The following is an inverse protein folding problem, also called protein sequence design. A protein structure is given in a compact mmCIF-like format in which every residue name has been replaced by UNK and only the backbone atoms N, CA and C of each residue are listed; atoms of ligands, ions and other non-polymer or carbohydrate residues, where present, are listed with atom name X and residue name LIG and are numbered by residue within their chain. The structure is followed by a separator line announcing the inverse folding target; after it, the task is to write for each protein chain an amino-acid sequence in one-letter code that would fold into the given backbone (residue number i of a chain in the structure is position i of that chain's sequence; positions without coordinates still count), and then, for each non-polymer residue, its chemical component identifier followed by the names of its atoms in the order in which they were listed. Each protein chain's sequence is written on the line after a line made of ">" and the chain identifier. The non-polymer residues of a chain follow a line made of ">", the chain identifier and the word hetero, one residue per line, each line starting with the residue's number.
data_IF_798356407919
#
_entry.id   IF_798356407919
#
_cell.length_a   1.000
_cell.length_b   1.000
_cell.length_c   1.000
_cell.angle_alpha   90.00
_cell.angle_beta   90.00
_cell.angle_gamma   90.00
#
_symmetry.space_group_name_H-M   'P 1'
#
loop_
_entity.id
_entity.type
_entity.pdbx_description
1 polymer ?
#
# COMPACT_ATOMS: atom_id res chain seq x y z
N UNK A 1 30.48 28.26 -15.79
CA UNK A 1 30.40 27.82 -14.50
C UNK A 1 29.02 28.18 -14.08
N UNK A 2 28.30 26.96 -13.93
CA UNK A 2 26.71 27.13 -13.33
C UNK A 2 26.30 27.93 -11.71
N UNK A 3 26.34 29.16 -12.07
CA UNK A 3 26.00 30.10 -10.63
C UNK A 3 24.80 28.95 -9.64
N UNK A 4 25.03 28.35 -8.68
CA UNK A 4 24.53 28.23 -7.71
C UNK A 4 23.46 28.96 -6.77
N UNK A 5 22.27 28.87 -6.87
CA UNK A 5 21.32 30.26 -6.19
C UNK A 5 21.18 29.71 -5.31
N UNK A 6 21.38 30.36 -4.03
CA UNK A 6 20.92 29.43 -2.36
C UNK A 6 19.84 31.06 -2.12
N UNK A 7 18.38 30.06 -1.47
CA UNK A 7 17.05 30.74 -0.91
C UNK A 7 17.39 30.46 0.29
N UNK A 8 17.35 31.09 1.31
CA UNK A 8 17.59 31.45 2.94
C UNK A 8 16.37 30.55 3.43
N UNK A 9 15.18 31.28 3.18
CA UNK A 9 14.19 30.94 3.30
C UNK A 9 13.08 29.92 2.72
N UNK A 10 14.25 28.97 1.92
CA UNK A 10 13.36 27.66 1.43
C UNK A 10 12.99 26.75 2.35
N UNK A 11 14.00 26.42 3.55
CA UNK A 11 14.09 25.78 4.70
C UNK A 11 12.79 25.90 5.42
N UNK A 12 12.54 27.35 5.62
CA UNK A 12 11.05 27.62 6.28
C UNK A 12 9.85 27.68 5.59
N UNK A 13 9.81 27.73 4.20
CA UNK A 13 8.74 27.23 3.09
C UNK A 13 7.95 25.91 3.42
N UNK A 14 9.82 24.86 3.06
CA UNK A 14 9.55 23.61 3.05
C UNK A 14 8.39 23.43 4.45
N UNK A 15 8.89 23.66 5.67
CA UNK A 15 8.09 23.21 6.65
C UNK A 15 6.89 23.78 6.81
N UNK A 16 6.73 24.72 6.69
CA UNK A 16 5.30 25.24 6.59
C UNK A 16 4.57 24.30 5.49
N UNK A 17 4.30 24.61 4.40
CA UNK A 17 4.26 23.45 3.47
C UNK A 17 3.94 22.30 3.85
N UNK A 18 5.12 21.12 5.15
CA UNK A 18 4.75 19.94 4.91
C UNK A 18 3.00 19.67 6.00
N UNK A 19 2.60 18.79 5.31
CA UNK A 19 1.29 18.18 5.96
C UNK A 19 1.43 18.24 7.71
N UNK A 20 2.45 17.82 8.10
CA UNK A 20 2.88 17.48 9.66
C UNK A 20 4.23 18.71 9.51
N UNK A 21 3.83 19.78 9.82
CA UNK A 21 5.16 20.94 9.86
C UNK A 21 6.22 20.23 10.86
N UNK A 22 7.50 20.41 10.79
CA UNK A 22 8.77 19.69 11.60
C UNK A 22 9.89 20.92 11.22
N UNK A 23 10.14 21.35 11.91
CA UNK A 23 12.01 21.71 11.83
C UNK A 23 13.23 20.69 11.98
N UNK A 24 12.87 19.14 12.19
CA UNK A 24 14.08 18.08 12.47
C UNK A 24 15.01 18.09 11.31
N UNK A 25 14.36 17.99 10.47
CA UNK A 25 15.16 18.28 9.62
C UNK A 25 16.71 18.85 9.23
N UNK A 26 16.42 20.02 9.54
CA UNK A 26 17.82 21.22 10.23
C UNK A 26 18.77 20.34 11.17
N UNK A 27 18.47 19.25 11.89
CA UNK A 27 19.54 18.81 12.70
C UNK A 27 19.94 17.24 11.82
N UNK A 28 20.70 17.67 10.40
CA UNK A 28 20.69 16.17 9.43
C UNK A 28 22.32 16.54 9.66
N UNK A 29 22.91 15.43 9.94
CA UNK A 29 24.28 15.44 10.62
C UNK A 29 24.97 15.19 9.01
N UNK A 30 24.20 14.94 7.91
CA UNK A 30 25.18 14.42 7.01
C UNK A 30 26.18 13.57 6.94
N UNK A 31 25.52 12.51 8.36
CA UNK A 31 26.23 10.87 8.25
C UNK A 31 26.16 9.89 7.20
N UNK A 32 25.55 10.07 6.13
CA UNK A 32 25.52 8.94 5.27
C UNK A 32 24.24 7.51 5.29
N UNK A 33 24.08 7.57 6.29
CA UNK A 33 22.90 6.57 7.26
C UNK A 33 22.01 6.01 5.67
N UNK A 34 21.27 7.22 5.89
CA UNK A 34 19.80 7.44 4.79
C UNK A 34 20.18 6.85 3.50
N UNK A 35 21.25 6.94 2.83
CA UNK A 35 21.97 6.54 1.52
C UNK A 35 22.18 5.24 1.53
N UNK A 36 23.45 4.71 2.81
CA UNK A 36 23.42 3.15 2.88
C UNK A 36 22.55 2.38 2.87
N UNK A 37 21.15 2.85 3.47
CA UNK A 37 19.82 2.13 3.74
C UNK A 37 18.93 2.12 2.42
N UNK A 38 19.25 3.27 1.49
CA UNK A 38 18.33 3.30 0.09
C UNK A 38 18.48 2.37 -0.36
N UNK A 39 17.51 1.62 -1.14
CA UNK A 39 18.20 0.82 -2.49
C UNK A 39 18.34 1.62 -3.49
N UNK A 40 18.00 2.88 -4.05
CA UNK A 40 18.44 3.80 -4.64
C UNK A 40 19.91 3.96 -4.90
N UNK A 41 21.21 3.90 -4.16
CA UNK A 41 22.12 4.33 -3.85
C UNK A 41 22.88 3.69 -5.16
N UNK A 42 22.90 2.38 -5.36
CA UNK A 42 23.40 1.26 -6.03
C UNK A 42 23.00 0.97 -7.73
N UNK A 43 21.34 1.81 -7.84
CA UNK A 43 21.01 2.36 -8.96
C UNK A 43 21.21 3.16 -9.60
N UNK A 44 21.69 4.34 -9.24
CA UNK A 44 21.97 5.54 -9.32
C UNK A 44 22.75 6.75 -8.50
N UNK A 45 24.35 6.71 -8.51
CA UNK A 45 25.18 7.16 -7.62
C UNK A 45 24.64 8.44 -7.46
N UNK A 46 24.24 9.21 -7.90
CA UNK A 46 23.99 10.62 -7.67
C UNK A 46 21.80 10.76 -7.45
N UNK A 47 21.62 9.62 -7.21
CA UNK A 47 20.20 9.96 -6.61
C UNK A 47 20.02 9.45 -5.15
N UNK A 48 20.60 9.64 -4.08
CA UNK A 48 20.26 9.47 -2.84
C UNK A 48 19.48 10.61 -2.02
N UNK A 49 19.22 9.81 -0.94
CA UNK A 49 18.35 10.53 0.02
C UNK A 49 19.33 11.75 0.51
N UNK A 50 20.81 11.55 1.21
CA UNK A 50 21.88 12.42 1.65
C UNK A 50 21.71 13.89 0.52
N UNK A 51 22.05 13.01 -0.42
CA UNK A 51 22.11 14.65 -1.41
C UNK A 51 21.05 15.63 -1.57
N UNK A 52 19.83 15.04 -1.54
CA UNK A 52 18.45 15.69 -1.48
C UNK A 52 18.46 16.42 -0.27
N UNK A 53 18.85 15.88 0.92
CA UNK A 53 18.84 16.36 2.05
C UNK A 53 20.38 17.54 2.28
N UNK A 54 21.08 17.73 1.42
CA UNK A 54 22.02 18.14 1.82
C UNK A 54 21.50 19.23 0.53
N UNK A 55 21.25 19.54 -0.32
CA UNK A 55 20.50 20.34 -1.24
C UNK A 55 19.30 21.09 -0.07
N UNK A 56 18.83 20.56 0.18
CA UNK A 56 17.56 21.35 1.38
C UNK A 56 18.22 22.07 2.34
N UNK A 57 19.02 21.37 3.03
CA UNK A 57 19.57 22.59 4.32
C UNK A 57 20.29 23.54 3.51
N UNK A 58 20.82 23.53 2.36
CA UNK A 58 22.12 24.90 1.80
C UNK A 58 20.64 25.06 0.84
N UNK A 59 19.51 25.43 0.97
CA UNK A 59 18.68 26.22 0.45
C UNK A 59 18.07 26.38 -0.93
N UNK A 60 18.97 24.98 -1.54
CA UNK A 60 19.52 24.51 -3.39
C UNK A 60 17.89 24.53 -3.99
N UNK A 61 16.69 25.64 -3.79
CA UNK A 61 15.60 24.88 -4.30
C UNK A 61 15.51 24.52 -5.70
N UNK A 62 15.84 25.36 -6.50
CA UNK A 62 15.96 25.14 -7.99
C UNK A 62 16.51 23.55 -8.30
N UNK A 63 17.54 23.70 -7.94
CA UNK A 63 18.11 21.79 -7.94
C UNK A 63 17.76 20.87 -6.97
N UNK A 64 16.57 21.05 -6.49
CA UNK A 64 15.66 20.20 -5.66
C UNK A 64 14.69 19.72 -6.52
N UNK A 65 13.94 21.19 -7.33
CA UNK A 65 12.64 20.76 -8.24
C UNK A 65 12.99 20.57 -9.14
N UNK A 66 14.37 20.41 -9.43
CA UNK A 66 15.05 19.23 -10.94
C UNK A 66 15.54 18.32 -10.33
N UNK A 67 15.43 17.72 -8.94
CA UNK A 67 16.84 16.57 -8.73
C UNK A 67 15.48 15.41 -8.99
N UNK A 68 16.22 14.29 -10.20
CA UNK A 68 15.45 12.78 -10.78
C UNK A 68 15.20 12.02 -9.20
N UNK A 69 15.61 12.28 -8.19
CA UNK A 69 14.93 11.65 -6.63
C UNK A 69 13.76 12.09 -6.15
N UNK A 70 13.45 13.35 -6.21
CA UNK A 70 12.11 13.70 -6.40
C UNK A 70 10.87 12.69 -6.43
N UNK A 71 10.77 12.36 -8.18
CA UNK A 71 10.07 11.40 -8.40
C UNK A 71 10.11 9.90 -8.36
N UNK A 72 11.69 9.64 -8.66
CA UNK A 72 12.36 8.35 -8.36
C UNK A 72 12.51 7.84 -7.03
N UNK A 73 11.91 8.61 -6.03
CA UNK A 73 11.62 7.99 -4.51
C UNK A 73 10.70 7.57 -4.00
N UNK A 74 10.56 5.88 -3.99
CA UNK A 74 9.73 5.25 -3.51
C UNK A 74 9.05 5.11 -2.30
N UNK A 75 8.97 6.28 -1.82
CA UNK A 75 8.85 6.82 -0.06
C UNK A 75 8.74 5.60 0.97
N UNK A 76 9.36 5.09 0.85
CA UNK A 76 9.47 3.62 1.71
C UNK A 76 9.76 3.79 3.14
N UNK A 77 10.39 4.45 3.26
CA UNK A 77 10.99 5.50 4.31
C UNK A 77 11.87 4.67 5.10
N UNK A 78 12.16 4.14 4.55
CA UNK A 78 13.68 3.13 5.29
C UNK A 78 14.41 4.32 5.52
N UNK A 79 15.36 5.06 5.12
CA UNK A 79 16.34 6.16 5.13
C UNK A 79 15.63 6.50 6.63
N UNK A 80 14.37 6.94 6.85
CA UNK A 80 13.87 7.66 8.28
C UNK A 80 14.21 6.47 9.48
N UNK A 81 13.90 5.57 9.10
CA UNK A 81 13.71 3.88 10.37
C UNK A 81 15.60 4.23 10.86
N UNK A 82 16.25 4.32 9.79
CA UNK A 82 17.94 4.34 9.83
C UNK A 82 18.47 5.76 10.52
N UNK A 83 17.89 6.55 10.08
CA UNK A 83 18.47 7.90 11.02
C UNK A 83 18.36 8.71 12.17
N UNK A 84 19.41 8.61 12.53
CA UNK A 84 19.57 8.83 14.14
C UNK A 84 18.60 10.41 14.56
N UNK A 85 18.41 11.04 13.48
CA UNK A 85 17.59 11.87 13.85
C UNK A 85 16.10 12.36 13.24
N UNK A 86 15.84 10.69 12.85
CA UNK A 86 14.71 10.48 12.76
C UNK A 86 13.77 11.37 11.54
N UNK A 87 14.78 12.07 10.75
CA UNK A 87 14.11 12.94 9.55
C UNK A 87 13.11 11.84 8.47
N UNK A 88 12.20 12.19 8.48
CA UNK A 88 11.63 11.83 7.29
C UNK A 88 11.34 12.51 6.53
N UNK A 89 12.61 12.18 5.39
CA UNK A 89 12.80 12.37 4.14
C UNK A 89 11.73 12.03 2.91
N UNK A 90 11.21 10.86 3.05
CA UNK A 90 9.98 10.66 2.20
C UNK A 90 8.59 12.00 2.81
N UNK A 91 8.47 12.21 3.80
CA UNK A 91 7.97 13.54 3.85
C UNK A 91 8.15 14.62 3.10
N UNK A 92 9.57 15.23 3.13
CA UNK A 92 9.72 16.00 2.37
C UNK A 92 9.71 15.87 0.61
N UNK A 93 10.23 14.88 0.57
CA UNK A 93 10.15 14.41 -0.77
C UNK A 93 8.62 14.42 -1.48
N UNK A 94 7.41 13.80 -0.36
CA UNK A 94 6.07 14.41 -0.68
C UNK A 94 5.75 15.64 -0.99
N UNK A 95 6.31 16.57 0.19
CA UNK A 95 6.07 17.95 0.37
C UNK A 95 6.78 18.54 -1.30
N UNK A 96 7.69 18.38 -1.41
CA UNK A 96 8.72 18.99 -2.83
C UNK A 96 7.06 18.39 -3.92
N UNK A 97 6.79 17.18 -4.63
CA UNK A 97 6.22 16.77 -5.50
C UNK A 97 4.89 18.15 -5.42
N UNK A 98 3.53 17.80 -4.13
CA UNK A 98 2.85 18.14 -4.02
C UNK A 98 2.71 19.68 -4.06
N UNK A 99 3.61 20.66 -3.69
CA UNK A 99 3.51 21.87 -2.92
C UNK A 99 4.39 23.04 -3.71
N UNK A 100 5.35 22.92 -4.65
CA UNK A 100 5.92 23.68 -5.67
C UNK A 100 5.38 23.14 -6.75
N UNK A 101 4.69 23.29 -7.27
CA UNK A 101 4.36 23.50 -8.78
C UNK A 101 4.85 22.47 -9.83
N UNK A 102 5.27 21.27 -9.32
CA UNK A 102 5.90 20.12 -10.47
C UNK A 102 4.61 19.13 -10.36
N UNK A 103 4.37 19.14 -11.96
CA UNK A 103 3.27 18.06 -12.41
C UNK A 103 4.12 16.67 -12.37
N UNK A 104 3.28 15.34 -11.78
CA UNK A 104 3.44 14.29 -11.56
C UNK A 104 3.80 12.94 -12.88
N UNK A 105 5.05 12.48 -12.96
CA UNK A 105 5.10 12.01 -14.15
C UNK A 105 4.18 10.53 -14.13
N UNK A 106 4.03 10.36 -16.16
CA UNK A 106 2.95 9.19 -16.25
C UNK A 106 1.43 9.46 -16.08
N UNK A 107 1.07 8.27 -15.08
CA UNK A 107 -0.45 8.34 -15.08
C UNK A 107 -0.71 8.66 -13.49
N UNK A 108 0.46 9.46 -13.12
CA UNK A 108 0.10 9.77 -11.19
C UNK A 108 -1.12 10.17 -10.94
N UNK A 109 -0.82 11.61 -11.73
CA UNK A 109 -1.92 12.72 -11.59
C UNK A 109 -3.19 12.14 -12.17
N UNK A 110 -3.70 11.90 -13.32
CA UNK A 110 -4.53 11.42 -14.05
C UNK A 110 -5.34 10.58 -12.87
N UNK A 111 -4.80 9.38 -12.94
CA UNK A 111 -5.35 8.61 -11.12
C UNK A 111 -5.89 9.51 -10.40
N UNK A 112 -5.45 10.70 -9.97
CA UNK A 112 -6.04 10.97 -9.02
C UNK A 112 -7.42 12.18 -9.34
N UNK A 113 -7.25 13.12 -11.01
CA UNK A 113 -8.02 13.30 -11.30
C UNK A 113 -9.26 12.24 -11.62
N UNK A 114 -8.93 10.92 -12.22
CA UNK A 114 -10.11 10.03 -12.08
C UNK A 114 -10.97 9.71 -10.49
N UNK A 115 -10.39 9.62 -10.03
CA UNK A 115 -10.69 9.27 -8.79
C UNK A 115 -11.67 10.41 -8.40
N UNK A 116 -11.44 12.03 -8.31
CA UNK A 116 -12.52 12.96 -7.99
C UNK A 116 -13.14 12.87 -9.12
N UNK A 117 -12.83 12.85 -10.10
CA UNK A 117 -14.38 12.98 -11.38
C UNK A 117 -14.95 11.48 -10.97
N UNK A 118 -15.04 10.49 -10.84
CA UNK A 118 -15.30 9.17 -11.09
C UNK A 118 -15.60 8.70 -9.75
N UNK A 119 -15.24 8.61 -8.45
CA UNK A 119 -15.60 8.00 -7.51
C UNK A 119 -14.30 6.90 -7.43
N UNK A 120 -13.76 6.67 -8.28
CA UNK A 120 -12.53 5.38 -8.05
C UNK A 120 -11.68 5.66 -9.31
N UNK A 121 -10.03 5.44 -8.76
CA UNK A 121 -9.12 5.74 -9.63
C UNK A 121 -8.77 4.80 -10.55
N UNK A 122 -10.17 3.70 -11.37
CA UNK A 122 -9.50 2.90 -12.66
C UNK A 122 -10.97 3.97 -13.33
N UNK A 123 -11.38 4.60 -13.40
CA UNK A 123 -12.75 4.60 -14.37
C UNK A 123 -13.44 3.65 -14.39
N UNK A 124 -13.86 3.03 -13.38
CA UNK A 124 -14.56 1.74 -12.99
C UNK A 124 -16.38 1.86 -12.85
N UNK A 125 -16.91 1.94 -14.21
CA UNK A 125 -18.49 2.50 -14.23
C UNK A 125 -19.04 1.75 -13.39
N UNK A 126 -20.46 2.78 -12.82
CA UNK A 126 -21.41 1.86 -11.96
C UNK A 126 -21.56 0.80 -12.30
N UNK A 127 -22.28 0.07 -13.70
CA UNK A 127 -22.91 -0.61 -13.94
C UNK A 127 -21.62 -1.87 -14.26
N UNK A 128 -20.77 -1.71 -14.72
CA UNK A 128 -19.63 -2.94 -14.68
C UNK A 128 -19.14 -3.13 -13.24
N UNK A 129 -19.28 -2.18 -12.22
CA UNK A 129 -18.93 -2.46 -10.89
C UNK A 129 -20.37 -3.39 -9.98
N UNK A 130 -21.45 -3.21 -10.10
CA UNK A 130 -22.18 -3.93 -9.87
C UNK A 130 -22.88 -5.08 -10.60
N UNK A 131 -22.78 -5.14 -11.81
CA UNK A 131 -22.51 -5.91 -12.44
C UNK A 131 -21.59 -7.06 -12.43
N UNK A 132 -20.20 -7.03 -12.39
CA UNK A 132 -19.17 -7.73 -11.15
C UNK A 132 -19.47 -8.09 -10.05
N UNK A 133 -19.93 -7.61 -9.02
CA UNK A 133 -20.45 -7.54 -7.63
C UNK A 133 -21.67 -9.53 -8.23
N UNK A 134 -22.67 -8.84 -8.67
CA UNK A 134 -23.89 -9.86 -8.87
C UNK A 134 -22.56 -11.36 -9.28
N UNK A 135 -22.27 -11.42 -10.72
CA UNK A 135 -21.29 -12.59 -10.85
C UNK A 135 -20.59 -13.27 -9.55
N UNK A 136 -19.81 -12.34 -8.81
CA UNK A 136 -19.03 -13.05 -7.76
C UNK A 136 -20.48 -13.26 -6.61
N UNK A 137 -21.48 -13.00 -6.48
CA UNK A 137 -22.44 -13.29 -5.80
C UNK A 137 -23.00 -14.76 -6.38
N UNK A 138 -23.16 -15.23 -7.91
CA UNK A 138 -23.33 -16.18 -8.09
C UNK A 138 -22.71 -17.50 -7.98
N UNK A 139 -21.32 -17.09 -8.54
CA UNK A 139 -19.93 -17.89 -8.02
C UNK A 139 -20.18 -18.09 -6.84
N UNK A 140 -20.42 -17.41 -5.73
CA UNK A 140 -20.12 -17.59 -4.19
C UNK A 140 -21.15 -18.67 -3.74
N UNK A 141 -22.37 -18.59 -4.36
CA UNK A 141 -23.06 -19.51 -3.67
C UNK A 141 -23.19 -21.10 -4.54
N UNK A 142 -22.06 -20.95 -5.86
CA UNK A 142 -21.82 -22.26 -6.08
C UNK A 142 -20.85 -22.88 -5.39
N UNK A 143 -19.80 -22.01 -4.92
CA UNK A 143 -18.83 -22.71 -4.26
C UNK A 143 -18.86 -23.08 -2.84
N UNK A 144 -19.80 -21.86 -2.66
CA UNK A 144 -20.17 -22.37 -0.94
C UNK A 144 -21.16 -23.80 -0.71
N UNK A 145 -22.27 -23.93 -1.90
CA UNK A 145 -23.53 -24.66 -2.22
C UNK A 145 -24.62 -24.11 -1.38
N UNK A 146 -24.47 -22.64 -1.01
CA UNK A 146 -26.02 -22.14 -0.78
C UNK A 146 -26.49 -21.32 -1.37
N UNK A 147 -27.57 -21.28 -1.73
CA UNK A 147 -28.48 -19.99 -2.84
C UNK A 147 -28.98 -19.14 -1.93
N UNK A 148 -28.47 -18.69 -0.31
CA UNK A 148 -28.47 -17.33 0.41
C UNK A 148 -27.69 -16.87 0.50
N UNK A 149 -26.27 -17.40 0.37
CA UNK A 149 -24.82 -16.85 0.70
C UNK A 149 -25.12 -15.23 -0.44
N UNK A 150 -24.75 -14.37 0.19
CA UNK A 150 -24.62 -12.89 -0.73
C UNK A 150 -23.43 -12.09 -0.33
N UNK A 151 -23.45 -11.04 -1.31
CA UNK A 151 -22.54 -10.01 -1.14
C UNK A 151 -23.42 -8.84 -0.77
N UNK A 152 -23.59 -9.00 0.41
CA UNK A 152 -24.78 -7.40 0.98
C UNK A 152 -24.05 -6.26 0.47
N UNK A 153 -24.59 -5.48 -0.16
CA UNK A 153 -24.92 -4.04 -0.45
C UNK A 153 -25.81 -2.57 -0.01
N UNK A 154 -24.90 -1.90 0.15
CA UNK A 154 -25.25 -0.61 0.74
C UNK A 154 -26.63 -1.40 2.48
N UNK A 155 -25.99 -2.36 3.35
CA UNK A 155 -26.50 -2.69 4.32
C UNK A 155 -26.60 -1.85 5.34
N UNK A 156 -27.16 -1.09 5.91
CA UNK A 156 -27.21 -0.17 6.92
C UNK A 156 -27.05 -0.73 8.54
N UNK A 157 -26.12 0.15 9.08
CA UNK A 157 -25.85 -0.54 10.47
C UNK A 157 -25.17 -1.64 10.15
N UNK A 158 -24.49 -2.65 9.15
CA UNK A 158 -23.44 -3.45 9.34
C UNK A 158 -22.42 -3.51 9.89
N UNK A 159 -22.02 -4.09 10.55
CA UNK A 159 -20.56 -4.23 11.67
C UNK A 159 -19.37 -3.49 10.67
N UNK A 160 -19.40 -4.23 9.56
CA UNK A 160 -18.12 -3.67 8.44
C UNK A 160 -18.79 -3.27 7.28
N UNK A 161 -17.89 -2.02 6.52
CA UNK A 161 -17.91 -1.75 5.17
C UNK A 161 -16.79 -2.56 4.97
N UNK A 162 -16.80 -3.50 3.29
CA UNK A 162 -15.59 -3.98 3.01
C UNK A 162 -15.50 -3.03 1.78
N UNK A 163 -14.24 -2.37 1.66
CA UNK A 163 -13.61 -1.33 0.70
C UNK A 163 -12.56 -2.23 0.08
N UNK A 164 -12.74 -2.09 -1.44
CA UNK A 164 -11.65 -2.73 -2.56
C UNK A 164 -10.78 -1.72 -2.80
N UNK A 165 -9.74 -2.09 -3.65
CA UNK A 165 -9.00 -1.69 -4.52
C UNK A 165 -9.56 -2.22 -6.29
N UNK A 166 -9.80 -0.78 -7.16
CA UNK A 166 -10.54 -1.29 -8.00
C UNK A 166 -9.98 -1.89 -9.09
N UNK A 167 -8.76 -2.73 -8.95
CA UNK A 167 -8.05 -3.72 -9.52
C UNK A 167 -8.60 -5.16 -9.28
N UNK A 168 -9.12 -5.32 -8.13
CA UNK A 168 -9.90 -5.96 -8.09
C UNK A 168 -11.21 -6.16 -8.73
N UNK A 169 -12.11 -5.16 -8.81
CA UNK A 169 -12.92 -5.23 -9.51
C UNK A 169 -12.67 -5.65 -11.50
N UNK A 170 -11.32 -5.01 -11.88
CA UNK A 170 -11.18 -5.08 -12.95
C UNK A 170 -9.76 -6.23 -13.63
N UNK A 171 -9.23 -6.67 -12.61
CA UNK A 171 -8.07 -7.95 -13.22
C UNK A 171 -8.10 -9.18 -12.30
N UNK A 172 -8.84 -8.57 -10.86
CA UNK A 172 -8.85 -9.85 -9.57
C UNK A 172 -10.05 -10.00 -8.89
N UNK A 173 -11.10 -10.25 -9.83
CA UNK A 173 -12.22 -10.58 -9.49
C UNK A 173 -12.50 -11.67 -8.54
N UNK A 174 -10.99 -12.96 -8.19
CA UNK A 174 -11.50 -13.74 -7.22
C UNK A 174 -10.75 -13.29 -5.96
N UNK A 175 -10.23 -12.23 -5.82
CA UNK A 175 -10.15 -11.46 -4.38
C UNK A 175 -11.00 -10.90 -3.70
N UNK A 176 -11.89 -10.74 -4.64
CA UNK A 176 -13.87 -10.46 -3.75
C UNK A 176 -14.55 -11.73 -3.62
N UNK A 177 -14.66 -13.31 -4.66
CA UNK A 177 -14.94 -14.02 -4.29
C UNK A 177 -14.59 -14.17 -3.42
N UNK A 178 -13.44 -14.41 -2.54
CA UNK A 178 -12.55 -15.31 -1.82
C UNK A 178 -12.74 -14.38 -0.19
N UNK A 179 -12.80 -13.12 -0.44
CA UNK A 179 -13.10 -12.68 0.91
C UNK A 179 -14.53 -12.51 1.30
N UNK A 180 -15.92 -12.61 0.50
CA UNK A 180 -17.00 -13.07 0.16
C UNK A 180 -17.02 -14.67 0.81
N UNK A 181 -16.23 -15.65 0.60
CA UNK A 181 -16.45 -16.74 0.95
C UNK A 181 -16.01 -16.93 2.49
N UNK A 182 -14.94 -15.68 2.95
CA UNK A 182 -14.37 -15.70 4.65
C UNK A 182 -15.18 -15.36 5.17
N UNK A 183 -15.94 -14.22 4.63
CA UNK A 183 -17.26 -13.52 5.63
C UNK A 183 -18.22 -14.52 5.50
N UNK A 184 -18.65 -15.56 4.78
CA UNK A 184 -19.33 -16.60 4.81
C UNK A 184 -19.25 -17.66 5.62
N UNK A 185 -18.30 -17.83 5.41
CA UNK A 185 -17.60 -19.16 6.25
C UNK A 185 -17.88 -18.53 7.75
N UNK A 186 -17.31 -17.33 7.77
CA UNK A 186 -17.15 -16.68 9.28
C UNK A 186 -18.43 -16.37 9.85
N UNK A 187 -19.79 -15.94 8.98
CA UNK A 187 -20.52 -15.87 9.37
C UNK A 187 -21.04 -13.87 10.34
N UNK A 188 -19.78 -13.44 8.91
CA UNK A 188 -20.00 -11.90 9.61
C UNK A 188 -20.94 -11.01 9.13
N UNK A 189 -20.93 -9.93 9.38
CA UNK A 189 -22.03 -9.04 9.96
C UNK A 189 -21.14 -7.65 8.73
N UNK A 190 -21.30 -7.56 7.63
CA UNK A 190 -20.70 -7.13 6.70
C UNK A 190 -21.44 -6.36 5.20
N UNK A 191 -21.00 -5.22 4.52
CA UNK A 191 -21.86 -5.07 3.56
C UNK A 191 -20.29 -4.45 2.61
N UNK A 192 -20.88 -4.46 1.30
CA UNK A 192 -20.42 -3.18 0.24
C UNK A 192 -21.08 -2.26 -0.04
N UNK A 193 -20.46 -1.06 -0.34
CA UNK A 193 -21.01 0.28 -0.84
C UNK A 193 -21.69 -0.01 -2.70
N UNK A 194 -23.06 0.36 -3.04
CA UNK A 194 -22.73 0.92 -4.13
C UNK A 194 -22.16 2.07 -5.16
N UNK A 195 -21.21 2.97 -3.83
CA UNK A 195 -20.80 3.95 -4.04
C UNK A 195 -19.69 4.67 -3.13
N UNK A 196 -18.48 5.10 -3.62
CA UNK A 196 -17.15 5.59 -2.66
C UNK A 196 -16.67 4.18 -2.38
N UNK A 197 -16.59 2.96 -2.99
CA UNK A 197 -16.17 1.69 -2.35
C UNK A 197 -14.33 1.53 -2.98
N UNK A 198 -13.66 2.70 -3.60
CA UNK A 198 -12.42 2.69 -3.78
C UNK A 198 -11.86 3.38 -2.72
N UNK A 199 -11.19 2.41 -1.55
CA UNK A 199 -10.25 2.86 -0.89
C UNK A 199 -9.07 3.28 -0.69
N UNK A 200 -9.16 3.45 -1.77
CA UNK A 200 -7.18 3.96 -1.97
C UNK A 200 -7.10 5.33 -2.20
N UNK A 201 -6.24 5.89 -2.43
CA UNK A 201 -5.98 7.27 -2.46
C UNK A 201 -4.79 7.91 -3.32
N UNK A 202 -4.51 8.24 -4.18
CA UNK A 202 -2.86 8.51 -4.49
C UNK A 202 -2.86 9.57 -5.05
N UNK A 203 -3.30 10.58 -4.20
CA UNK A 203 -2.87 11.90 -3.71
C UNK A 203 -1.85 12.22 -2.62
N UNK A 204 -1.93 10.82 -1.87
CA UNK A 204 -0.78 10.67 -0.85
C UNK A 204 0.74 10.68 -1.80
N UNK A 205 0.89 10.34 -2.59
CA UNK A 205 2.28 9.36 -3.26
C UNK A 205 2.52 10.71 -4.27
N UNK A 206 1.24 11.75 -4.77
CA UNK A 206 2.03 12.81 -5.22
C UNK A 206 1.80 14.30 -4.24
N UNK A 207 1.40 14.75 -2.81
CA UNK A 207 1.63 15.19 -2.19
C UNK A 207 0.56 15.91 -2.27
N UNK A 208 -0.47 16.10 -2.98
CA UNK A 208 -1.94 16.80 -3.07
C UNK A 208 -2.57 16.75 -2.04
N UNK A 209 -2.37 17.16 -1.03
CA UNK A 209 -3.09 17.00 0.02
C UNK A 209 -4.69 17.23 0.08
N UNK A 210 -5.00 18.71 -0.79
CA UNK A 210 -6.03 19.19 -0.99
C UNK A 210 -6.91 17.93 -1.72
N UNK A 211 -6.65 17.31 -2.77
CA UNK A 211 -7.38 16.51 -3.58
C UNK A 211 -7.71 14.95 -2.79
N UNK A 212 -6.41 14.99 -1.86
CA UNK A 212 -6.34 13.58 -0.43
C UNK A 212 -7.79 13.50 0.30
N UNK A 213 -7.83 15.15 0.56
CA UNK A 213 -8.95 15.43 1.61
C UNK A 213 -10.13 15.07 0.90
N UNK A 214 -9.93 15.39 -0.42
CA UNK A 214 -11.58 15.22 -0.88
C UNK A 214 -12.33 13.94 -1.10
N UNK A 215 -10.88 12.99 -1.36
CA UNK A 215 -11.48 11.45 -1.51
C UNK A 215 -11.49 11.06 -0.28
N UNK A 216 -10.79 11.19 1.05
CA UNK A 216 -10.77 10.65 2.35
C UNK A 216 -12.78 11.42 3.06
N UNK A 217 -13.11 12.50 2.71
CA UNK A 217 -13.99 12.98 2.86
C UNK A 217 -15.41 12.14 2.24
N UNK A 218 -15.27 11.73 1.11
CA UNK A 218 -16.12 10.80 0.21
C UNK A 218 -16.14 9.24 1.16
N UNK A 219 -15.34 8.57 1.21
CA UNK A 219 -15.20 7.60 2.24
C UNK A 219 -16.14 7.89 3.61
N UNK A 220 -15.39 9.13 4.42
CA UNK A 220 -16.07 9.60 5.72
C UNK A 220 -17.85 9.89 5.46
N UNK A 221 -18.55 10.50 4.25
CA UNK A 221 -20.11 10.24 3.96
C UNK A 221 -20.23 9.08 3.44
N UNK A 222 -19.85 8.57 3.07
CA UNK A 222 -20.61 7.23 3.07
C UNK A 222 -20.65 5.81 4.03
N UNK A 223 -19.47 6.39 5.20
CA UNK A 223 -19.45 5.34 6.53
C UNK A 223 -20.69 6.32 7.12
N UNK A 224 -20.73 7.64 7.00
CA UNK A 224 -22.29 7.82 8.00
C UNK A 224 -23.47 7.90 7.04
N UNK A 225 -22.99 7.55 5.81
CA UNK A 225 -24.44 7.25 5.19
C UNK A 225 -25.22 5.97 5.64
N UNK A 226 -24.30 4.97 5.48
CA UNK A 226 -24.35 3.47 6.28
C UNK A 226 -24.54 3.84 7.38
N UNK A 227 -24.63 4.57 8.38
CA UNK A 227 -24.35 4.25 9.90
C UNK A 227 -23.06 2.99 10.41
N UNK A 228 -21.99 2.83 9.70
CA UNK A 228 -20.93 1.91 9.75
C UNK A 228 -19.72 2.72 10.22
N UNK A 229 -19.41 2.23 11.37
CA UNK A 229 -18.08 2.63 12.11
C UNK A 229 -16.72 1.87 11.69
N UNK A 230 -16.86 0.87 11.40
CA UNK A 230 -15.08 0.47 10.74
C UNK A 230 -15.39 0.52 9.36
N UNK A 231 -14.12 0.63 8.75
CA UNK A 231 -14.16 0.09 7.39
C UNK A 231 -12.95 -0.81 7.48
N UNK A 232 -13.24 -2.03 6.67
CA UNK A 232 -12.24 -2.87 6.11
C UNK A 232 -11.65 -2.90 4.87
N UNK A 233 -10.32 -2.33 4.97
CA UNK A 233 -9.58 -2.44 3.48
C UNK A 233 -9.12 -3.95 2.78
N UNK A 234 -9.45 -4.19 1.46
CA UNK A 234 -8.54 -5.61 1.15
C UNK A 234 -7.28 -5.78 0.99
N UNK A 235 -6.69 -6.77 0.44
CA UNK A 235 -5.33 -6.74 0.69
C UNK A 235 -4.64 -5.58 0.02
N UNK A 236 -4.46 -4.51 0.29
CA UNK A 236 -3.87 -3.23 -0.08
C UNK A 236 -3.42 -2.44 1.14
N UNK A 237 -1.84 -2.29 0.85
CA UNK A 237 -1.24 -1.15 1.87
C UNK A 237 -1.63 -0.08 1.26
N UNK A 238 -1.67 0.18 0.10
CA UNK A 238 -1.93 1.86 -0.02
C UNK A 238 -3.32 1.84 0.32
N UNK A 239 -4.09 1.55 0.59
CA UNK A 239 -5.60 1.59 0.89
C UNK A 239 -5.33 1.64 2.18
N UNK A 240 -4.96 0.79 3.11
CA UNK A 240 -4.80 0.75 4.34
C UNK A 240 -4.04 1.96 4.71
N UNK A 241 -2.90 2.63 4.27
CA UNK A 241 -2.13 3.05 4.63
C UNK A 241 -2.92 5.01 4.64
N UNK A 242 -3.30 5.43 3.19
CA UNK A 242 -4.10 5.81 3.14
C UNK A 242 -5.28 6.70 3.95
N UNK A 243 -5.87 5.32 4.65
CA UNK A 243 -7.27 5.74 5.51
C UNK A 243 -6.47 5.72 6.79
N UNK A 244 -6.03 4.66 7.12
CA UNK A 244 -5.31 4.56 8.61
C UNK A 244 -4.58 5.33 9.42
N UNK A 245 -3.50 6.16 8.44
CA UNK A 245 -2.76 7.34 8.73
C UNK A 245 -3.42 8.09 7.87
N UNK A 246 -3.74 8.49 6.60
CA UNK A 246 -4.33 9.60 5.96
C UNK A 246 -5.25 10.48 5.95
N UNK A 247 -6.19 9.87 6.41
CA UNK A 247 -7.95 10.33 6.74
C UNK A 247 -7.66 11.38 7.87
N UNK A 248 -7.18 10.74 8.97
CA UNK A 248 -7.36 11.65 10.00
C UNK A 248 -6.68 12.77 10.02
N UNK A 249 -5.57 12.29 9.12
CA UNK A 249 -4.58 13.81 9.10
C UNK A 249 -5.16 14.98 8.14
N UNK A 250 -5.58 14.71 7.07
CA UNK A 250 -6.19 15.12 5.73
C UNK A 250 -7.25 15.97 6.39
N UNK A 251 -8.39 14.98 7.15
CA UNK A 251 -9.87 15.41 8.31
C UNK A 251 -9.65 16.62 8.92
N UNK A 252 -8.53 16.29 9.85
CA UNK A 252 -8.20 16.71 11.68
C UNK A 252 -8.85 16.15 12.14
N UNK A 253 -9.63 14.26 12.49
CA UNK A 253 -10.21 13.78 12.74
C UNK A 253 -10.32 12.76 12.83
N UNK A 254 -10.69 11.60 13.23
CA UNK A 254 -10.58 10.01 12.90
C UNK A 254 -11.95 9.86 12.57
N UNK A 255 -12.37 9.80 10.83
CA UNK A 255 -13.89 9.76 11.07
C UNK A 255 -14.22 8.07 11.20
N UNK A 256 -13.47 7.36 11.01
CA UNK A 256 -14.23 5.74 11.14
C UNK A 256 -13.03 4.92 12.23
N UNK A 257 -13.32 3.87 12.37
CA UNK A 257 -12.10 2.68 12.18
C UNK A 257 -11.29 2.00 11.40
N UNK A 258 -10.32 1.70 11.41
CA UNK A 258 -9.72 1.20 10.06
C UNK A 258 -9.26 -0.04 10.33
N UNK A 259 -10.06 -1.41 9.90
CA UNK A 259 -9.22 -2.72 9.99
C UNK A 259 -8.41 -3.47 8.12
N UNK A 260 -7.73 -3.92 7.91
CA UNK A 260 -7.11 -4.77 7.05
C UNK A 260 -8.04 -5.79 7.26
N UNK A 261 -8.56 -6.28 6.22
CA UNK A 261 -8.71 -7.86 6.08
C UNK A 261 -8.33 -9.14 6.74
N UNK A 262 -6.98 -8.63 6.83
CA UNK A 262 -5.95 -9.40 7.78
C UNK A 262 -6.29 -9.70 9.11
N UNK A 263 -6.29 -8.52 9.55
CA UNK A 263 -6.90 -8.78 11.25
C UNK A 263 -8.43 -9.62 11.19
N UNK A 264 -9.01 -9.57 11.10
CA UNK A 264 -10.49 -10.14 10.85
C UNK A 264 -10.05 -11.83 10.17
N UNK A 265 -9.67 -11.81 9.52
CA UNK A 265 -8.94 -13.04 8.97
C UNK A 265 -8.14 -14.00 10.53
N UNK A 266 -7.11 -13.05 10.87
CA UNK A 266 -6.57 -13.51 12.12
C UNK A 266 -8.03 -13.61 13.39
N UNK A 267 -8.42 -12.50 13.98
CA UNK A 267 -9.46 -13.09 14.76
C UNK A 267 -10.62 -13.89 14.18
N UNK A 268 -10.88 -14.42 13.09
CA UNK A 268 -11.49 -15.84 12.74
C UNK A 268 -10.85 -16.73 13.18
N UNK A 269 -9.86 -17.23 12.91
CA UNK A 269 -9.10 -18.34 12.90
C UNK A 269 -8.66 -18.31 14.70
N UNK A 270 -8.44 -17.41 15.12
CA UNK A 270 -8.17 -17.41 16.81
C UNK A 270 -9.42 -17.83 17.61
N UNK A 271 -11.04 -17.39 17.24
CA UNK A 271 -11.83 -17.79 17.72
C UNK A 271 -12.48 -18.79 17.30
N UNK A 272 -11.87 -19.61 16.16
CA UNK A 272 -12.34 -21.02 15.28
C UNK A 272 -13.36 -20.67 14.70
N UNK A 273 -13.82 -19.52 14.32
CA UNK A 273 -14.97 -19.33 13.21
C UNK A 273 -14.76 -19.81 11.78
N UNK A 274 -13.78 -19.92 11.34
CA UNK A 274 -13.24 -20.61 9.87
C UNK A 274 -11.90 -21.91 10.01
N UNK A 275 -12.03 -22.37 9.69
CA UNK A 275 -11.59 -24.04 9.87
C UNK A 275 -10.18 -24.12 8.69
N UNK A 276 -9.08 -24.75 8.91
CA UNK A 276 -8.46 -24.46 7.41
C UNK A 276 -7.46 -25.76 7.98
N UNK A 277 -6.99 -26.13 6.70
CA UNK A 277 -6.10 -27.19 6.76
C UNK A 277 -4.91 -26.66 6.02
N UNK A 278 -4.06 -26.77 6.80
CA UNK A 278 -2.54 -26.16 6.32
C UNK A 278 -1.53 -27.45 5.39
N UNK A 279 -2.19 -28.70 5.31
CA UNK A 279 -1.36 -29.63 4.42
C UNK A 279 -1.27 -29.45 2.28
N UNK A 280 -3.06 -28.69 2.70
CA UNK A 280 -2.68 -28.10 1.54
C UNK A 280 -2.15 -26.82 0.74
N UNK A 281 -1.33 -26.10 1.65
CA UNK A 281 -0.23 -25.80 1.16
C UNK A 281 1.04 -26.09 1.35
N UNK A 282 1.69 -26.99 1.05
CA UNK A 282 2.85 -28.06 1.67
C UNK A 282 3.95 -27.43 1.45
N UNK A 283 3.96 -26.39 0.24
CA UNK A 283 5.36 -25.87 -0.57
C UNK A 283 5.80 -24.72 0.21
N UNK A 284 7.27 -24.47 -0.06
CA UNK A 284 7.76 -23.19 1.15
C UNK A 284 7.27 -21.89 0.72
N UNK A 285 6.47 -21.27 1.92
CA UNK A 285 5.81 -20.20 1.30
C UNK A 285 7.01 -19.05 2.54
N UNK A 286 7.27 -17.88 2.04
CA UNK A 286 7.66 -16.65 2.10
C UNK A 286 6.97 -15.66 2.22
N UNK A 287 7.32 -14.00 3.45
CA UNK A 287 6.54 -13.06 3.37
C UNK A 287 7.07 -11.89 2.75
N UNK A 288 6.51 -11.02 1.88
CA UNK A 288 7.09 -9.83 2.09
C UNK A 288 6.28 -8.65 2.94
N UNK A 289 7.12 -8.11 3.25
CA UNK A 289 6.20 -6.38 4.44
C UNK A 289 6.35 -5.21 3.34
N UNK A 290 4.80 -4.97 3.17
CA UNK A 290 4.49 -4.27 2.32
C UNK A 290 5.04 -3.19 3.37
N UNK A 291 5.83 -2.01 2.71
CA UNK A 291 5.99 -0.98 3.31
C UNK A 291 4.63 0.13 3.99
N UNK A 292 4.42 0.07 2.91
CA UNK A 292 2.77 1.04 3.36
C UNK A 292 2.02 0.29 4.19
N UNK A 293 1.74 -0.78 4.99
CA UNK A 293 1.01 -1.52 5.63
C UNK A 293 2.03 -1.59 6.56
N UNK A 294 2.95 -2.28 6.67
CA UNK A 294 3.74 -2.64 7.82
C UNK A 294 4.58 -0.92 8.60
N UNK A 295 5.39 -0.48 7.62
CA UNK A 295 6.45 0.43 8.56
C UNK A 295 5.69 1.73 8.49
N UNK A 296 5.02 2.35 7.79
CA UNK A 296 4.39 3.95 7.43
C UNK A 296 3.60 4.02 8.13
N UNK A 297 2.31 2.59 8.46
CA UNK A 297 1.34 2.70 9.00
C UNK A 297 1.39 3.45 10.68
N UNK A 298 2.38 2.32 10.92
CA UNK A 298 2.50 2.51 12.46
C UNK A 298 1.68 1.43 13.53
N UNK A 299 0.97 1.42 12.89
CA UNK A 299 -0.10 0.32 13.36
C UNK A 299 0.21 -0.52 14.31
N UNK A 300 -0.24 -0.85 15.78
CA UNK A 300 1.29 -1.65 16.73
C UNK A 300 0.47 -3.12 16.41
N UNK A 301 0.99 -4.13 16.31
CA UNK A 301 1.00 -5.37 16.45
C UNK A 301 1.00 -5.85 14.61
N UNK A 302 1.18 -5.14 14.05
CA UNK A 302 0.33 -5.31 12.12
C UNK A 302 1.53 -6.06 11.39
N UNK A 303 2.33 -6.34 12.07
CA UNK A 303 3.44 -6.77 11.27
C UNK A 303 3.41 -8.04 11.80
N UNK A 304 2.60 -8.68 12.56
CA UNK A 304 2.70 -10.10 13.66
C UNK A 304 1.66 -10.64 13.06
N UNK A 305 0.20 -9.58 12.54
CA UNK A 305 -1.18 -10.72 11.83
C UNK A 305 -0.85 -11.12 10.40
N UNK A 306 -0.12 -10.84 9.44
CA UNK A 306 0.46 -11.75 8.42
C UNK A 306 0.68 -12.88 9.10
N UNK A 307 2.13 -13.27 10.01
CA UNK A 307 3.02 -14.36 10.42
C UNK A 307 1.30 -15.24 11.01
N UNK A 308 0.73 -14.83 11.57
CA UNK A 308 -0.07 -15.52 12.35
C UNK A 308 -0.90 -16.19 11.86
N UNK A 309 -1.14 -15.67 10.71
CA UNK A 309 -2.53 -16.41 9.63
C UNK A 309 -1.42 -17.55 8.89
N UNK A 310 0.01 -17.06 8.08
CA UNK A 310 0.32 -18.30 7.34
C UNK A 310 0.66 -19.05 8.47
N UNK A 311 1.53 -18.89 9.84
CA UNK A 311 1.83 -20.32 10.42
C UNK A 311 0.69 -21.19 11.15
N UNK A 312 -0.96 -20.79 10.67
CA UNK A 312 -2.12 -21.78 10.63
C UNK A 312 -2.31 -22.35 9.52
N UNK A 313 -2.02 -21.78 8.05
CA UNK A 313 -2.35 -21.80 6.95
C UNK A 313 -1.52 -22.27 6.12
N UNK A 314 -0.12 -22.45 6.46
CA UNK A 314 0.83 -23.50 5.15
C UNK A 314 2.06 -24.16 6.31
N UNK A 315 2.81 -25.10 5.76
CA UNK A 315 3.21 -26.06 6.87
C UNK A 315 4.93 -25.78 6.69
N UNK A 316 5.37 -24.97 5.85
CA UNK A 316 6.50 -24.42 5.62
C UNK A 316 6.55 -22.84 5.51
N UNK A 317 6.72 -21.97 6.51
CA UNK A 317 6.82 -20.75 6.40
C UNK A 317 8.09 -20.33 6.59
N UNK A 318 9.04 -19.36 6.22
CA UNK A 318 10.37 -18.98 5.71
C UNK A 318 10.45 -17.71 5.92
N UNK A 319 10.82 -16.99 6.98
CA UNK A 319 10.90 -15.68 7.05
C UNK A 319 12.02 -15.10 5.52
N UNK A 320 12.01 -14.02 5.86
CA UNK A 320 13.07 -13.22 4.76
C UNK A 320 14.10 -12.23 5.66
N UNK A 321 14.92 -12.13 5.99
CA UNK A 321 15.97 -11.16 6.70
C UNK A 321 16.50 -10.01 5.69
N UNK A 322 16.61 -8.81 6.03
CA UNK A 322 15.82 -7.99 7.15
C UNK A 322 14.42 -8.22 6.95
N UNK A 323 13.37 -8.36 7.80
CA UNK A 323 11.75 -8.43 7.60
C UNK A 323 11.05 -7.45 8.44
N UNK A 324 9.59 -7.15 8.75
CA UNK A 324 8.68 -6.35 9.23
C UNK A 324 8.94 -4.91 9.22
N UNK A 325 9.67 -4.01 10.08
CA UNK A 325 9.72 -2.66 9.48
C UNK A 325 10.86 -2.41 9.01
N UNK A 326 11.93 -3.27 9.25
CA UNK A 326 13.49 -3.14 8.91
C UNK A 326 13.41 -3.87 7.22
N UNK A 327 12.31 -4.52 6.50
CA UNK A 327 12.34 -5.28 5.23
C UNK A 327 12.49 -3.94 4.55
N UNK A 328 13.34 -4.61 3.41
CA UNK A 328 13.72 -4.16 1.88
C UNK A 328 12.38 -3.84 1.35
N UNK A 329 12.38 -2.21 0.83
CA UNK A 329 11.27 -2.28 0.04
C UNK A 329 11.55 -3.19 -1.41
N UNK A 330 10.10 -3.40 -2.19
CA UNK A 330 9.98 -4.10 -3.55
C UNK A 330 10.26 -3.31 -4.05
N UNK A 331 10.35 -1.71 -4.22
CA UNK A 331 10.43 -0.40 -5.37
C UNK A 331 9.16 -0.35 -5.91
N UNK A 332 8.33 -0.68 -5.85
CA UNK A 332 6.90 -0.20 -6.37
C UNK A 332 6.25 0.51 -5.84
N UNK A 333 6.45 1.31 -4.87
CA UNK A 333 5.60 2.30 -4.47
C UNK A 333 5.82 3.80 -5.00
N UNK A 334 5.26 4.66 -4.03
CA UNK A 334 5.78 6.24 -4.24
C UNK A 334 4.87 6.63 -5.70
N UNK A 335 3.73 5.43 -6.20
CA UNK A 335 3.89 5.89 -7.87
C UNK A 335 4.42 5.35 -8.60
N UNK A 336 5.48 4.52 -8.68
CA UNK A 336 6.58 4.08 -9.31
C UNK A 336 5.92 3.21 -10.69
N UNK A 337 5.04 2.36 -10.02
CA UNK A 337 4.59 1.39 -11.15
C UNK A 337 3.25 2.03 -11.95
N UNK A 338 2.77 3.67 -11.69
CA UNK A 338 1.88 3.87 -12.27
C UNK A 338 3.03 5.49 -13.25
N UNK A 339 4.26 5.09 -13.49
CA UNK A 339 4.65 6.17 -13.96
C UNK A 339 5.21 6.18 -15.42
N UNK A 340 5.49 4.94 -15.78
CA UNK A 340 5.40 4.33 -17.27
C UNK A 340 6.71 4.51 -17.44
N UNK A 341 6.93 5.08 -18.86
CA UNK A 341 8.40 4.97 -19.32
C UNK A 341 8.92 6.08 -18.44
N UNK A 342 7.95 7.05 -18.12
CA UNK A 342 8.78 7.81 -17.34
C UNK A 342 9.83 8.10 -16.39
N UNK A 343 9.31 6.39 -15.55
CA UNK A 343 10.37 6.01 -14.29
C UNK A 343 11.17 4.31 -14.88
N UNK A 344 12.15 4.29 -15.83
CA UNK A 344 13.09 3.54 -16.54
C UNK A 344 12.49 2.15 -15.66
N UNK A 345 12.04 1.26 -16.56
CA UNK A 345 12.13 -0.11 -15.88
C UNK A 345 13.48 -0.24 -15.15
N UNK A 346 14.84 -0.30 -15.64
CA UNK A 346 16.02 -0.68 -15.44
C UNK A 346 16.25 -0.31 -14.07
N UNK A 347 15.82 1.00 -13.79
CA UNK A 347 16.13 1.71 -12.59
C UNK A 347 14.98 0.96 -11.53
N UNK A 348 13.81 0.52 -11.73
CA UNK A 348 13.43 -0.04 -10.77
C UNK A 348 13.39 -1.68 -10.68
N UNK A 349 14.24 -2.28 -11.40
CA UNK A 349 14.77 -3.64 -11.34
C UNK A 349 15.71 -3.81 -10.87
N UNK A 350 17.24 -2.67 -11.21
CA UNK A 350 18.04 -2.89 -10.13
C UNK A 350 17.52 -2.44 -8.39
N UNK A 351 16.73 -1.51 -8.61
CA UNK A 351 16.42 -1.17 -7.24
C UNK A 351 15.45 -2.85 -6.22
N UNK A 352 14.92 -3.16 -7.34
CA UNK A 352 14.39 -4.72 -6.87
C UNK A 352 15.33 -5.54 -6.38
N UNK A 353 16.70 -5.42 -6.11
CA UNK A 353 17.48 -6.47 -6.33
C UNK A 353 17.92 -7.41 -5.26
N UNK A 354 17.75 -6.08 -3.86
CA UNK A 354 18.17 -6.66 -2.54
C UNK A 354 16.53 -7.69 -2.06
N UNK A 355 15.48 -6.95 -2.96
CA UNK A 355 14.36 -7.87 -2.53
C UNK A 355 14.76 -9.68 -3.28
N UNK A 356 14.95 -9.62 -4.61
CA UNK A 356 15.13 -10.63 -5.33
C UNK A 356 15.57 -11.50 -4.32
N UNK A 357 17.42 -11.04 -4.30
CA UNK A 357 18.17 -11.73 -3.01
C UNK A 357 17.53 -12.06 -2.13
N UNK A 358 16.92 -11.21 -1.09
CA UNK A 358 16.06 -12.21 -0.35
C UNK A 358 15.41 -13.36 -0.61
N UNK A 359 14.58 -13.27 -1.07
CA UNK A 359 13.67 -13.98 -2.05
C UNK A 359 14.52 -15.36 -2.03
N UNK A 360 15.39 -15.85 -2.99
CA UNK A 360 16.38 -16.05 -3.30
C UNK A 360 16.92 -17.35 -1.68
N UNK A 361 17.36 -16.71 -0.85
CA UNK A 361 17.41 -16.58 0.29
C UNK A 361 17.29 -17.40 1.43
N UNK A 362 15.38 -17.27 1.16
CA UNK A 362 14.44 -18.28 1.66
C UNK A 362 14.24 -19.60 1.30
N UNK A 363 14.90 -19.63 -0.25
CA UNK A 363 14.52 -21.00 -0.87
C UNK A 363 13.10 -21.59 -0.68
N UNK A 364 11.92 -20.11 -0.72
CA UNK A 364 10.48 -20.35 -0.67
C UNK A 364 10.35 -20.72 -2.75
N UNK A 365 9.20 -21.29 -2.88
CA UNK A 365 8.46 -21.58 -4.38
C UNK A 365 7.09 -20.54 -4.17
N UNK A 366 6.86 -19.81 -3.00
CA UNK A 366 5.48 -19.05 -2.70
C UNK A 366 6.11 -17.64 -2.39
N UNK A 367 5.94 -16.53 -2.94
CA UNK A 367 6.28 -15.65 -2.01
C UNK A 367 4.68 -14.66 -1.60
N UNK A 368 4.24 -14.34 -0.63
CA UNK A 368 3.47 -13.81 -0.39
C UNK A 368 2.99 -12.16 0.07
N UNK A 369 2.25 -11.34 -0.16
CA UNK A 369 2.29 -9.52 0.18
C UNK A 369 0.96 -9.18 -0.07
N UNK A 370 0.76 -8.96 1.55
CA UNK A 370 -0.49 -7.92 1.04
C UNK A 370 -0.98 -6.81 0.72
N UNK A 371 -0.52 -6.57 -0.41
CA UNK A 371 -0.27 -5.24 -1.06
C UNK A 371 -0.64 -5.62 -3.25
N UNK A 372 -1.33 -4.73 -4.09
CA UNK A 372 -1.64 -5.28 -5.11
C UNK A 372 -0.52 -4.44 -5.72
N UNK A 373 0.16 -2.99 -5.11
CA UNK A 373 1.75 -2.68 -5.69
C UNK A 373 2.55 -3.36 -5.89
N UNK A 374 3.17 -4.44 -4.59
CA UNK A 374 3.61 -4.77 -4.42
C UNK A 374 3.78 -6.38 -5.05
N UNK A 375 2.58 -7.10 -5.26
CA UNK A 375 2.12 -8.26 -6.38
C UNK A 375 2.69 -7.90 -7.61
N UNK A 376 2.74 -6.89 -8.32
CA UNK A 376 3.03 -6.52 -9.50
C UNK A 376 4.10 -6.29 -9.42
N UNK A 377 5.13 -5.27 -8.68
CA UNK A 377 6.11 -5.24 -8.62
C UNK A 377 7.48 -6.36 -8.43
N UNK A 378 6.89 -7.31 -7.70
CA UNK A 378 7.49 -8.59 -7.27
C UNK A 378 7.41 -9.58 -8.17
N UNK A 379 6.08 -9.90 -9.15
CA UNK A 379 5.91 -10.44 -10.33
C UNK A 379 7.16 -9.88 -11.56
N UNK A 380 7.16 -8.95 -11.54
CA UNK A 380 8.52 -7.86 -12.83
C UNK A 380 9.44 -8.48 -11.79
N UNK A 381 10.16 -8.46 -10.55
CA UNK A 381 11.26 -8.69 -10.10
C UNK A 381 11.90 -10.73 -10.43
N UNK A 382 10.31 -11.34 -10.39
CA UNK A 382 10.44 -12.57 -10.59
C UNK A 382 10.86 -12.97 -11.81
N UNK A 383 10.05 -12.22 -12.67
CA UNK A 383 10.47 -12.73 -14.26
C UNK A 383 11.65 -11.97 -14.84
N UNK A 384 12.85 -10.48 -14.13
CA UNK A 384 13.70 -10.23 -14.60
C UNK A 384 14.98 -10.96 -13.84
N UNK A 385 14.79 -11.55 -12.58
CA UNK A 385 16.13 -12.10 -11.71
C UNK A 385 15.32 -13.77 -12.16
N UNK A 386 14.79 -14.27 -12.65
CA UNK A 386 14.58 -15.50 -12.48
C UNK A 386 14.41 -16.56 -11.31
N UNK A 387 13.33 -16.09 -11.07
CA UNK A 387 13.48 -16.39 -8.90
C UNK A 387 12.53 -17.46 -9.24
N UNK A 388 11.77 -17.88 -10.45
CA UNK A 388 10.72 -19.05 -10.10
C UNK A 388 10.00 -19.46 -8.99
N UNK A 389 9.41 -18.15 -8.47
CA UNK A 389 8.24 -18.42 -6.98
C UNK A 389 6.94 -18.27 -7.84
N UNK A 390 6.22 -18.15 -7.13
CA UNK A 390 4.96 -18.06 -7.46
C UNK A 390 4.71 -16.87 -6.49
N UNK A 391 4.22 -15.47 -7.23
CA UNK A 391 3.43 -14.30 -6.00
C UNK A 391 2.47 -14.33 -6.21
N UNK A 392 1.43 -14.11 -4.91
CA UNK A 392 0.26 -14.30 -4.12
C UNK A 392 -0.08 -13.16 -2.98
N UNK A 393 -1.21 -13.16 -3.02
CA UNK A 393 -2.02 -12.46 -1.82
C UNK A 393 -2.10 -13.81 -0.34
N UNK A 394 -2.66 -13.12 1.16
CA UNK A 394 -2.91 -14.14 2.25
C UNK A 394 -3.86 -15.04 1.15
N UNK A 395 -4.84 -14.05 1.28
CA UNK A 395 -6.18 -14.67 0.69
C UNK A 395 -6.45 -15.76 0.57
N UNK A 396 -5.64 -15.95 -0.86
CA UNK A 396 -5.54 -17.07 -1.51
C UNK A 396 -5.19 -18.47 -0.84
N UNK A 397 -3.85 -18.16 0.06
CA UNK A 397 -3.57 -19.22 0.78
C UNK A 397 -4.66 -19.52 1.66
N UNK A 398 -5.32 -18.69 2.82
CA UNK A 398 -6.55 -19.37 3.50
C UNK A 398 -7.57 -19.57 2.99
N UNK A 399 -7.74 -19.24 1.21
CA UNK A 399 -8.62 -20.12 0.48
C UNK A 399 -8.52 -21.13 0.27
N UNK A 400 -7.33 -21.76 -0.58
CA UNK A 400 -6.94 -23.00 -0.38
C UNK A 400 -6.98 -24.33 0.72
N UNK A 401 -6.84 -23.51 1.96
CA UNK A 401 -6.29 -24.05 3.25
C UNK A 401 -8.50 -24.62 3.89
N UNK A 402 -9.21 -23.53 3.30
CA UNK A 402 -10.38 -23.32 4.08
C UNK A 402 -11.29 -24.71 3.81
N UNK A 403 -11.64 -24.69 5.09
CA UNK A 403 -12.43 -26.18 5.37
C UNK A 403 -13.74 -25.63 5.57
N UNK A 404 -14.49 -25.73 4.61
CA UNK A 404 -16.41 -25.48 3.93
C UNK A 404 -16.77 -26.80 5.20
N UNK A 405 -17.58 -26.32 6.27
CA UNK A 405 -18.40 -27.27 6.96
C UNK A 405 -19.51 -27.30 6.36
#
# INVERSE_FOLDING_TARGET
>A
MSVIRLEPDFRKEMQNKMLQPTDKFNYCLSCTTCATSCPFVDAHSNMNPRIFMRKLILGMKEDILKDPFVWNCTNCTRCTMTCPQHIQVGALVRTVRGNFGLTAPGYVQKIVDDHLRTGNQMEVKQEDYLDTLQWVEEELQEEVKDKNAKIPLDKKGAKYLYVLNPREVKYYTQDILIAAKIFWAAGEDWTMSSKNWDGTNWALFNGRDNEAREIAKRMAEETKRLGIKTVVMSECGHAYLSNYWGSPLWLGEKPYEVKSILHLIEQYLEEGRIKVDPSKNNQPVTLHDPCNLIRKSKCPGIAEVPRHILKQVVTDFREMWPNRENNYCCGGGGGAVMMGSEYKKEVRMKKGKLKADQIRETGAKIVVTPCHNCLDQLNDINKEYQLGVKITQHIHLVDNALVLS
#
